data_IF_492625254880
#
_entry.id   IF_492625254880
#
_cell.length_a   1.000
_cell.length_b   1.000
_cell.length_c   1.000
_cell.angle_alpha   90.00
_cell.angle_beta   90.00
_cell.angle_gamma   90.00
#
_symmetry.space_group_name_H-M   'P 1'
#
loop_
_entity.id
_entity.type
_entity.pdbx_description
1 polymer ?
#
# COMPACT_ATOMS: atom_id res chain seq x y z
N UNK A 1 -48.55 -32.23 15.15
CA UNK A 1 -48.05 -30.38 14.55
C UNK A 1 -46.36 -30.82 14.27
N UNK A 2 -45.85 -30.80 13.22
CA UNK A 2 -44.63 -30.77 12.65
C UNK A 2 -44.18 -29.25 12.28
N UNK A 3 -43.96 -28.37 13.43
CA UNK A 3 -43.70 -26.87 13.05
C UNK A 3 -42.01 -26.50 12.72
N UNK A 4 -41.02 -27.30 12.19
CA UNK A 4 -39.99 -26.70 11.32
C UNK A 4 -40.01 -25.91 10.75
N UNK A 5 -39.98 -24.48 11.25
CA UNK A 5 -40.42 -23.45 10.29
C UNK A 5 -38.65 -23.49 8.94
N UNK A 6 -39.09 -23.90 8.03
CA UNK A 6 -38.16 -23.82 6.95
C UNK A 6 -37.23 -22.44 7.01
N UNK A 7 -36.52 -22.60 7.60
CA UNK A 7 -35.26 -21.29 7.88
C UNK A 7 -34.59 -20.92 6.41
N UNK A 8 -35.21 -19.72 5.54
CA UNK A 8 -34.77 -19.22 4.18
C UNK A 8 -33.10 -19.50 4.85
N UNK A 9 -32.33 -19.99 4.57
CA UNK A 9 -30.61 -20.10 4.23
C UNK A 9 -30.16 -18.68 3.99
N UNK A 10 -30.38 -18.30 3.00
CA UNK A 10 -30.29 -17.41 2.26
C UNK A 10 -30.52 -16.54 2.85
N UNK A 11 -32.03 -15.98 3.62
CA UNK A 11 -31.84 -14.36 4.07
C UNK A 11 -31.28 -14.74 5.16
N UNK A 12 -30.96 -15.82 5.72
CA UNK A 12 -30.26 -16.07 7.49
C UNK A 12 -28.79 -15.95 7.11
N UNK A 13 -28.26 -16.37 6.09
CA UNK A 13 -26.70 -16.22 5.18
C UNK A 13 -26.92 -14.16 5.02
N UNK A 14 -27.55 -13.54 4.48
CA UNK A 14 -27.39 -12.76 4.25
C UNK A 14 -27.75 -11.32 5.36
N UNK A 15 -28.29 -12.10 6.81
CA UNK A 15 -28.44 -10.96 7.76
C UNK A 15 -27.31 -11.38 8.66
N UNK A 16 -26.29 -12.37 8.51
CA UNK A 16 -25.07 -12.44 9.23
C UNK A 16 -23.75 -11.94 7.80
N UNK A 17 -24.53 -11.71 6.72
CA UNK A 17 -22.91 -11.15 6.01
C UNK A 17 -22.78 -10.02 6.19
N UNK A 18 -21.08 -9.30 5.95
CA UNK A 18 -20.65 -8.08 6.45
C UNK A 18 -21.33 -7.08 5.43
N UNK A 19 -22.16 -6.11 5.99
CA UNK A 19 -22.21 -4.84 5.11
C UNK A 19 -20.99 -3.34 5.35
N UNK A 20 -21.29 -2.87 4.36
CA UNK A 20 -20.89 -1.50 4.17
C UNK A 20 -21.59 -0.64 5.16
N UNK A 21 -21.11 0.52 5.57
CA UNK A 21 -21.52 1.41 6.28
C UNK A 21 -20.63 3.04 6.21
N UNK A 22 -21.40 3.90 6.36
CA UNK A 22 -21.01 5.60 6.49
C UNK A 22 -20.07 5.84 4.97
N UNK A 23 -18.55 6.14 5.21
CA UNK A 23 -18.20 6.34 4.28
C UNK A 23 -18.04 5.62 3.37
N UNK A 24 -16.77 4.87 3.62
CA UNK A 24 -17.02 3.19 2.95
C UNK A 24 -17.97 2.28 1.62
N UNK A 25 -19.27 2.59 2.47
CA UNK A 25 -20.32 2.59 1.93
C UNK A 25 -20.55 3.26 0.67
N UNK A 26 -20.52 4.59 0.74
CA UNK A 26 -20.25 5.82 -0.32
C UNK A 26 -19.50 5.63 -1.06
N UNK A 27 -18.71 5.92 -1.20
CA UNK A 27 -17.31 5.50 -1.91
C UNK A 27 -17.36 4.20 -2.72
N UNK A 28 -18.17 2.92 -2.20
CA UNK A 28 -18.14 1.52 -2.64
C UNK A 28 -19.13 1.66 -3.87
N UNK A 29 -20.27 2.25 -3.49
CA UNK A 29 -21.63 2.06 -4.36
C UNK A 29 -21.11 3.16 -5.50
N UNK A 30 -20.92 4.44 -5.20
CA UNK A 30 -20.01 5.26 -6.15
C UNK A 30 -19.40 4.73 -6.94
N UNK A 31 -18.56 4.21 -6.91
CA UNK A 31 -17.44 3.32 -7.49
C UNK A 31 -17.66 1.98 -8.23
N UNK A 32 -18.95 1.29 -8.70
CA UNK A 32 -19.44 0.42 -8.78
C UNK A 32 -19.95 -0.89 -7.84
N UNK A 33 -19.74 -0.61 -6.47
CA UNK A 33 -20.38 -1.85 -6.25
C UNK A 33 -19.39 -3.10 -5.87
N UNK A 34 -20.06 -3.86 -6.06
CA UNK A 34 -20.08 -5.32 -6.15
C UNK A 34 -19.65 -5.89 -7.40
N UNK A 35 -20.11 -4.93 -8.75
CA UNK A 35 -19.80 -5.17 -9.83
C UNK A 35 -18.45 -4.95 -9.95
N UNK A 36 -17.41 -4.11 -9.17
CA UNK A 36 -16.22 -3.51 -8.96
C UNK A 36 -15.31 -4.27 -8.30
N UNK A 37 -15.80 -4.42 -6.77
CA UNK A 37 -15.31 -4.92 -5.81
C UNK A 37 -15.29 -6.40 -5.53
N UNK A 38 -16.83 -6.52 -5.64
CA UNK A 38 -17.06 -8.26 -5.08
C UNK A 38 -17.66 -7.51 -3.95
N UNK A 39 -18.06 -9.00 -2.54
CA UNK A 39 -19.18 -8.77 -1.92
C UNK A 39 -17.79 -8.34 -0.49
N UNK A 40 -18.59 -7.55 0.61
CA UNK A 40 -17.65 -7.33 1.50
C UNK A 40 -17.70 -9.16 2.05
N UNK A 41 -16.05 -9.10 3.06
CA UNK A 41 -15.97 -9.97 3.56
C UNK A 41 -15.39 -9.58 5.33
N UNK A 42 -15.47 -9.12 5.50
CA UNK A 42 -15.43 -7.74 6.44
C UNK A 42 -16.36 -7.56 7.27
N UNK A 43 -16.99 -6.66 8.10
CA UNK A 43 -16.82 -5.29 8.78
C UNK A 43 -15.60 -4.01 8.70
N UNK A 44 -16.05 -3.67 8.63
CA UNK A 44 -15.40 -2.09 8.89
C UNK A 44 -14.18 -2.94 10.49
N UNK A 45 -12.78 -2.61 10.39
CA UNK A 45 -11.86 -3.19 11.01
C UNK A 45 -11.35 -1.94 11.48
N UNK A 46 -10.53 -1.41 12.46
CA UNK A 46 -9.85 -0.84 13.31
C UNK A 46 -8.07 -1.17 12.10
N UNK A 47 -7.50 0.00 11.69
CA UNK A 47 -6.73 0.07 11.25
C UNK A 47 -5.14 -0.21 12.39
N UNK A 48 -5.37 0.26 13.33
CA UNK A 48 -4.48 0.05 14.62
C UNK A 48 -3.63 1.30 14.37
N UNK A 49 -3.96 2.34 13.22
CA UNK A 49 -2.94 3.76 12.65
C UNK A 49 -4.16 5.23 12.87
N UNK A 50 -4.91 4.72 13.53
CA UNK A 50 -6.39 6.07 13.03
C UNK A 50 -6.91 6.00 11.66
N UNK A 51 -7.75 5.17 11.59
CA UNK A 51 -8.77 4.99 10.26
C UNK A 51 -9.22 3.83 10.16
N UNK A 52 -9.72 3.01 9.47
CA UNK A 52 -10.90 1.85 9.38
C UNK A 52 -10.65 1.20 7.86
N UNK A 53 -10.62 -0.38 8.15
CA UNK A 53 -10.74 -0.78 6.45
C UNK A 53 -11.65 -1.78 6.59
N UNK A 54 -11.79 -1.79 5.09
CA UNK A 54 -12.57 -3.11 5.42
C UNK A 54 -12.43 -3.70 3.48
N UNK A 55 -12.17 -4.82 3.66
CA UNK A 55 -12.04 -6.16 2.64
C UNK A 55 -13.43 -6.47 1.79
N UNK A 56 -12.68 -6.29 0.62
CA UNK A 56 -13.83 -7.11 -0.42
C UNK A 56 -12.94 -7.68 -1.45
N UNK A 57 -13.84 -9.05 -2.14
CA UNK A 57 -13.02 -9.86 -2.74
C UNK A 57 -14.22 -10.09 -4.32
N UNK A 58 -14.06 -10.55 -5.60
CA UNK A 58 -13.80 -10.35 -6.72
C UNK A 58 -13.43 -11.50 -6.88
N UNK A 59 -13.96 -12.63 -7.59
CA UNK A 59 -12.75 -13.52 -8.62
C UNK A 59 -12.00 -13.65 -8.11
N UNK A 60 -11.29 -14.26 -6.90
CA UNK A 60 -10.17 -14.49 -5.62
C UNK A 60 -9.71 -13.05 -5.33
N UNK A 61 -9.51 -12.17 -5.71
CA UNK A 61 -9.08 -11.25 -5.70
C UNK A 61 -9.52 -10.15 -4.82
N UNK A 62 -8.37 -9.43 -3.79
CA UNK A 62 -8.96 -9.41 -2.59
C UNK A 62 -8.68 -7.12 -2.94
N UNK A 63 -9.50 -6.32 -2.23
CA UNK A 63 -9.32 -5.60 -2.34
C UNK A 63 -9.57 -4.45 -1.50
N UNK A 64 -8.64 -3.76 -0.44
CA UNK A 64 -9.17 -3.47 0.98
C UNK A 64 -9.33 -1.46 0.70
N UNK A 65 -10.51 -1.22 1.13
CA UNK A 65 -10.81 0.00 1.24
C UNK A 65 -10.50 0.89 2.50
N UNK A 66 -9.86 1.36 3.26
CA UNK A 66 -9.32 2.21 3.43
C UNK A 66 -9.86 3.81 3.87
N UNK A 67 -10.55 4.00 5.07
CA UNK A 67 -11.18 5.36 5.56
C UNK A 67 -10.06 6.08 7.02
N UNK A 68 -9.65 7.14 7.02
CA UNK A 68 -9.52 8.46 7.74
C UNK A 68 -9.81 9.65 7.16
N UNK A 69 -10.32 10.64 7.91
CA UNK A 69 -10.68 11.95 8.25
C UNK A 69 -9.50 12.48 7.44
N UNK A 70 -8.24 12.08 7.61
CA UNK A 70 -7.09 12.75 6.85
C UNK A 70 -6.72 12.43 5.15
N UNK A 71 -7.55 11.27 4.27
CA UNK A 71 -7.03 10.03 3.77
C UNK A 71 -8.71 10.50 2.83
N UNK A 72 -9.60 10.34 3.15
CA UNK A 72 -10.45 9.97 2.93
C UNK A 72 -10.71 8.38 2.67
N UNK A 73 -12.06 8.21 1.69
CA UNK A 73 -11.78 6.23 1.39
C UNK A 73 -10.43 6.69 0.04
N UNK A 74 -9.82 5.51 0.46
CA UNK A 74 -8.82 5.14 -1.06
C UNK A 74 -8.14 3.29 -0.64
N UNK A 75 -8.31 3.00 -1.89
CA UNK A 75 -8.19 1.25 -2.36
C UNK A 75 -6.53 0.89 -2.05
N UNK A 76 -6.32 -0.29 -1.39
CA UNK A 76 -5.63 -1.29 -1.82
C UNK A 76 -5.70 -2.42 -2.70
N UNK A 77 -5.28 -2.50 -3.93
CA UNK A 77 -5.63 -3.93 -4.71
C UNK A 77 -4.33 -4.82 -4.32
N UNK A 78 -4.66 -5.98 -3.07
CA UNK A 78 -3.63 -6.74 -2.59
C UNK A 78 -2.88 -7.67 -3.78
N UNK A 79 -3.51 -7.84 -4.76
CA UNK A 79 -3.05 -8.81 -6.08
C UNK A 79 -2.20 -7.98 -6.90
N UNK A 80 -2.10 -6.55 -6.73
CA UNK A 80 -1.03 -6.14 -7.41
C UNK A 80 0.07 -6.14 -6.28
N UNK A 81 1.54 -5.95 -7.29
CA UNK A 81 2.81 -5.82 -6.97
C UNK A 81 2.87 -4.74 -5.50
N UNK A 82 2.03 -3.57 -5.59
CA UNK A 82 2.10 -2.87 -4.47
C UNK A 82 1.40 -2.96 -3.75
N UNK A 83 0.11 -3.22 -3.54
CA UNK A 83 -0.73 -3.70 -2.44
C UNK A 83 -0.53 -5.06 -1.89
N UNK A 84 0.19 -6.04 -2.50
CA UNK A 84 0.62 -7.57 -2.04
C UNK A 84 1.81 -7.01 -1.23
N UNK A 85 3.03 -6.09 -1.55
CA UNK A 85 3.93 -5.53 -0.88
C UNK A 85 3.48 -4.91 0.51
N UNK A 86 2.30 -4.14 0.60
CA UNK A 86 2.32 -3.37 1.69
C UNK A 86 1.55 -4.53 2.58
N UNK A 87 0.82 -5.41 2.11
CA UNK A 87 0.94 -6.72 3.07
C UNK A 87 1.88 -7.57 3.51
N UNK A 88 2.79 -7.96 3.02
CA UNK A 88 3.97 -7.98 3.03
C UNK A 88 4.51 -7.54 4.30
N UNK A 89 4.92 -6.36 3.83
CA UNK A 89 5.16 -5.51 5.13
C UNK A 89 4.63 -5.38 6.60
N UNK A 90 3.34 -6.10 6.54
CA UNK A 90 2.20 -5.64 7.45
C UNK A 90 1.27 -4.45 7.98
N UNK A 91 1.17 -4.17 6.77
CA UNK A 91 0.05 -3.08 6.03
C UNK A 91 -0.09 -1.96 6.85
N UNK A 92 -1.43 -1.90 7.46
CA UNK A 92 -1.27 -0.67 8.06
C UNK A 92 -0.71 0.29 8.99
N UNK A 93 -0.06 -0.64 9.49
CA UNK A 93 0.76 -0.62 11.04
C UNK A 93 1.80 -0.56 10.74
N UNK A 94 2.10 -0.72 10.22
CA UNK A 94 4.02 -1.07 9.39
C UNK A 94 3.93 0.36 8.74
N UNK A 95 3.04 0.32 7.39
CA UNK A 95 3.79 1.50 6.42
C UNK A 95 2.79 2.53 6.35
N UNK A 96 1.33 2.37 7.12
CA UNK A 96 0.48 3.03 7.43
C UNK A 96 -0.91 3.13 6.05
N UNK A 97 -1.84 4.11 6.29
CA UNK A 97 -2.80 3.84 5.23
C UNK A 97 -2.97 4.09 3.69
N UNK A 98 -3.63 3.76 2.56
CA UNK A 98 -3.18 4.96 1.35
C UNK A 98 -3.18 6.08 1.54
N UNK A 99 -3.04 6.79 1.15
CA UNK A 99 -2.96 8.66 0.55
C UNK A 99 -3.62 8.76 -0.59
N UNK A 100 -3.01 7.79 -1.72
CA UNK A 100 -3.89 7.87 -2.53
C UNK A 100 -3.83 6.64 -3.53
N UNK A 101 -4.91 6.63 -4.41
CA UNK A 101 -4.92 5.10 -5.23
C UNK A 101 -3.53 4.99 -5.75
N UNK A 102 -3.08 3.58 -6.21
CA UNK A 102 -2.52 2.91 -7.12
C UNK A 102 -2.28 3.95 -8.06
N UNK A 103 -1.03 4.38 -8.89
CA UNK A 103 -0.74 5.10 -10.28
C UNK A 103 0.15 4.46 -10.76
N UNK A 104 0.30 5.11 -12.25
CA UNK A 104 1.42 4.96 -12.86
C UNK A 104 2.51 5.69 -12.34
N UNK A 105 3.79 5.34 -12.78
CA UNK A 105 5.31 6.12 -12.93
C UNK A 105 5.18 6.10 -14.21
N UNK A 106 5.96 7.94 -14.15
CA UNK A 106 6.82 8.14 -15.20
C UNK A 106 7.47 7.32 -15.80
N UNK A 107 8.06 5.97 -16.06
CA UNK A 107 9.02 4.98 -16.38
C UNK A 107 8.01 3.57 -16.56
N UNK A 108 7.17 3.78 -16.43
CA UNK A 108 5.92 2.52 -16.79
C UNK A 108 5.62 1.19 -15.31
N UNK A 109 6.40 1.90 -14.49
CA UNK A 109 5.98 1.10 -13.37
C UNK A 109 4.77 1.36 -12.42
N UNK A 110 4.73 1.35 -11.29
CA UNK A 110 3.59 1.57 -10.39
C UNK A 110 3.50 1.81 -8.87
N UNK A 111 3.22 2.63 -8.21
CA UNK A 111 3.28 3.43 -7.10
C UNK A 111 2.09 4.06 -6.13
N UNK A 112 1.86 3.91 -4.98
CA UNK A 112 1.12 4.30 -3.82
C UNK A 112 1.86 4.75 -2.71
N UNK A 113 1.56 6.04 -2.24
CA UNK A 113 1.93 6.54 -1.15
C UNK A 113 0.83 6.34 0.08
N UNK A 114 1.64 5.77 0.88
CA UNK A 114 1.05 5.44 2.23
C UNK A 114 1.38 6.66 3.69
N UNK A 115 0.42 6.84 4.39
CA UNK A 115 0.42 7.81 5.43
C UNK A 115 0.12 6.92 6.78
N UNK A 116 0.74 7.19 7.96
CA UNK A 116 0.42 7.28 9.38
C UNK A 116 -0.30 8.11 9.53
N UNK A 117 -1.71 8.46 9.68
CA UNK A 117 -2.53 9.23 9.89
C UNK A 117 -1.98 9.97 11.89
N UNK A 118 -1.41 9.30 12.71
CA UNK A 118 -0.91 10.03 13.82
C UNK A 118 0.15 10.38 13.85
N UNK A 119 1.39 10.14 13.08
CA UNK A 119 2.58 10.29 12.95
C UNK A 119 2.68 11.42 11.61
N UNK A 120 2.22 11.56 10.88
CA UNK A 120 2.32 12.26 9.88
C UNK A 120 3.60 11.45 9.00
N UNK A 121 4.29 10.36 9.34
CA UNK A 121 5.33 9.37 8.65
C UNK A 121 4.32 9.26 6.91
N UNK A 122 5.22 9.43 6.03
CA UNK A 122 4.54 9.14 5.06
C UNK A 122 5.99 7.87 4.18
N UNK A 123 4.93 6.47 3.83
CA UNK A 123 6.20 5.64 3.42
C UNK A 123 5.47 5.56 1.66
N UNK A 124 6.25 5.41 0.40
CA UNK A 124 5.88 5.46 -1.13
C UNK A 124 6.35 3.98 -1.17
N UNK A 125 5.08 2.80 -1.66
CA UNK A 125 5.39 1.82 -2.30
C UNK A 125 5.78 1.92 -3.67
N UNK A 126 6.91 1.42 -4.62
CA UNK A 126 7.20 1.81 -5.80
C UNK A 126 7.09 0.06 -6.27
N UNK A 127 6.76 0.25 -7.50
CA UNK A 127 6.42 -1.32 -8.34
C UNK A 127 7.20 -0.99 -9.31
N UNK A 128 7.96 -2.04 -9.80
CA UNK A 128 8.43 -2.51 -11.29
C UNK A 128 8.41 -3.80 -12.03
N UNK A 129 7.92 -4.09 -13.06
CA UNK A 129 8.32 -5.87 -13.36
C UNK A 129 9.71 -6.08 -13.22
N UNK A 130 11.14 -5.10 -13.08
CA UNK A 130 12.18 -5.61 -13.20
C UNK A 130 12.65 -5.91 -11.77
N UNK A 131 11.93 -4.76 -11.06
CA UNK A 131 12.34 -4.75 -9.79
C UNK A 131 11.75 -5.33 -8.63
N UNK A 132 10.38 -5.47 -9.20
CA UNK A 132 9.34 -6.10 -7.71
C UNK A 132 8.78 -4.88 -6.88
N UNK A 133 8.62 -5.03 -6.01
CA UNK A 133 7.68 -3.82 -5.21
C UNK A 133 8.88 -3.65 -4.21
N UNK A 134 8.78 -1.98 -3.74
CA UNK A 134 9.65 -2.05 -2.72
C UNK A 134 9.59 -0.44 -2.15
N UNK A 135 9.48 -0.32 -0.63
CA UNK A 135 9.15 0.93 0.05
C UNK A 135 10.65 2.16 0.37
N UNK A 136 10.07 3.38 -0.02
CA UNK A 136 10.99 4.13 0.61
C UNK A 136 10.27 5.16 1.29
N UNK A 137 11.12 5.67 2.43
CA UNK A 137 10.22 6.72 2.99
C UNK A 137 11.23 8.10 2.29
N UNK A 138 10.32 9.18 1.66
CA UNK A 138 10.72 9.99 1.05
C UNK A 138 11.09 11.40 1.54
N UNK A 139 10.98 11.19 3.53
CA UNK A 139 11.48 11.71 4.24
C UNK A 139 12.56 11.79 4.92
N UNK A 140 13.39 10.30 4.46
CA UNK A 140 14.70 9.91 5.05
C UNK A 140 15.77 10.66 4.71
N UNK A 141 16.99 11.08 4.88
CA UNK A 141 18.53 10.71 4.54
C UNK A 141 17.97 10.19 3.11
N UNK A 142 18.36 8.82 3.04
CA UNK A 142 18.35 8.25 1.38
C UNK A 142 17.00 9.01 0.72
N UNK A 143 15.95 8.87 1.21
CA UNK A 143 14.56 9.10 0.23
C UNK A 143 14.54 10.82 0.21
N UNK A 144 15.21 11.46 0.51
CA UNK A 144 15.45 13.04 0.07
C UNK A 144 16.63 13.05 -0.80
N UNK A 145 17.56 12.62 -1.16
CA UNK A 145 18.66 12.06 -2.01
C UNK A 145 18.30 11.82 -3.00
N UNK A 146 17.25 10.96 -2.88
CA UNK A 146 17.10 9.64 -3.98
C UNK A 146 15.52 10.84 -4.81
N UNK A 147 14.59 11.76 -4.30
CA UNK A 147 13.69 12.80 -4.56
C UNK A 147 14.66 13.76 -5.29
N UNK A 148 15.41 14.59 -4.72
CA UNK A 148 16.44 15.31 -5.45
C UNK A 148 17.49 15.32 -6.64
N UNK A 149 17.27 13.67 -6.85
CA UNK A 149 18.19 13.52 -7.80
C UNK A 149 17.27 12.81 -8.84
N UNK A 150 15.76 12.99 -8.60
CA UNK A 150 15.08 12.63 -9.72
C UNK A 150 14.29 11.31 -9.99
N UNK A 151 13.94 10.76 -8.87
CA UNK A 151 13.19 9.66 -8.33
C UNK A 151 13.92 8.50 -8.94
N UNK A 152 13.05 7.86 -9.76
CA UNK A 152 13.23 6.41 -10.24
C UNK A 152 13.52 7.18 -11.81
N UNK A 153 13.23 7.98 -12.19
CA UNK A 153 14.07 8.52 -13.14
C UNK A 153 15.37 8.08 -13.63
N UNK A 154 16.39 8.39 -12.68
CA UNK A 154 17.31 8.85 -12.62
C UNK A 154 18.18 7.20 -11.38
N UNK A 155 17.73 7.41 -10.39
CA UNK A 155 18.81 6.23 -9.61
C UNK A 155 18.27 4.75 -9.71
N UNK A 156 16.21 5.31 -10.12
CA UNK A 156 15.82 3.97 -10.59
C UNK A 156 14.40 3.12 -9.16
N UNK A 157 14.46 2.03 -9.46
CA UNK A 157 13.12 1.97 -8.30
C UNK A 157 13.85 1.30 -7.12
N UNK A 158 13.37 1.28 -6.37
CA UNK A 158 14.27 0.81 -4.97
C UNK A 158 14.11 -0.98 -5.40
N UNK A 159 14.70 -1.57 -4.94
CA UNK A 159 15.30 -3.41 -5.02
C UNK A 159 15.69 -3.91 -3.49
N UNK A 160 15.33 -2.93 -2.27
CA UNK A 160 15.52 -3.29 -1.27
C UNK A 160 14.67 -1.95 -0.19
N UNK A 161 14.25 -2.34 0.95
CA UNK A 161 13.70 -1.72 1.99
C UNK A 161 15.12 -0.42 1.94
N UNK A 162 15.10 0.57 3.15
CA UNK A 162 16.16 1.35 3.58
C UNK A 162 16.01 0.16 4.71
N UNK A 163 17.64 -0.25 5.00
CA UNK A 163 18.03 -0.98 5.83
C UNK A 163 19.20 -0.33 6.82
N UNK A 164 18.44 -0.33 8.35
CA UNK A 164 19.57 0.34 9.29
C UNK A 164 20.42 -0.39 9.63
N UNK A 165 21.34 -0.05 10.23
CA UNK A 165 22.95 -0.50 10.34
C UNK A 165 23.44 0.24 11.89
N UNK A 166 24.33 -0.29 12.63
CA UNK A 166 25.02 0.30 13.95
C UNK A 166 26.00 1.84 13.21
N UNK A 167 25.85 1.58 12.00
CA UNK A 167 26.56 3.02 11.54
C UNK A 167 25.64 4.12 10.67
N UNK A 168 24.46 3.72 10.39
CA UNK A 168 23.68 4.57 10.01
C UNK A 168 22.51 4.01 8.62
N UNK A 169 22.37 4.03 7.75
CA UNK A 169 21.39 3.43 6.58
C UNK A 169 21.94 3.18 5.51
N UNK A 170 21.11 1.83 5.05
CA UNK A 170 20.96 1.92 3.36
C UNK A 170 20.34 1.77 2.69
N UNK A 171 20.16 1.76 1.26
CA UNK A 171 18.71 1.29 0.43
C UNK A 171 19.60 1.00 -1.26
N UNK A 172 18.85 0.27 -1.65
CA UNK A 172 19.53 0.43 -2.93
C UNK A 172 18.90 0.04 -4.02
N UNK A 173 18.89 0.67 -5.00
CA UNK A 173 18.48 0.94 -6.90
C UNK A 173 18.69 0.20 -7.74
N UNK A 174 17.71 0.30 -8.65
CA UNK A 174 18.12 -0.46 -10.06
C UNK A 174 17.17 0.67 -10.83
N UNK A 175 18.24 1.01 -11.82
CA UNK A 175 17.57 2.22 -12.80
C UNK A 175 17.10 1.11 -14.24
N UNK A 176 15.84 0.83 -14.23
CA UNK A 176 14.93 0.14 -14.86
C UNK A 176 15.33 0.27 -16.31
N UNK A 177 16.01 1.28 -17.16
CA UNK A 177 16.33 1.81 -18.49
C UNK A 177 17.77 0.66 -18.42
N UNK A 178 18.73 1.63 -17.68
CA UNK A 178 20.00 0.96 -18.02
C UNK A 178 20.45 0.03 -17.43
N UNK A 179 19.97 -0.39 -16.80
CA UNK A 179 20.44 -1.72 -15.71
C UNK A 179 21.08 -1.55 -14.48
N UNK A 180 21.73 -0.29 -14.55
CA UNK A 180 22.77 0.38 -13.43
C UNK A 180 22.03 0.26 -12.12
N UNK A 181 22.95 -0.29 -10.77
CA UNK A 181 22.70 -0.61 -9.58
C UNK A 181 22.94 0.33 -9.03
N UNK A 182 22.80 0.78 -7.66
CA UNK A 182 23.25 1.44 -6.78
C UNK A 182 22.83 1.54 -5.59
N UNK A 183 24.11 1.80 -4.26
CA UNK A 183 23.46 2.06 -3.37
C UNK A 183 23.60 2.91 -2.43
N UNK A 184 22.85 3.67 -1.74
CA UNK A 184 22.73 4.52 -1.32
C UNK A 184 23.03 4.51 0.46
N UNK A 185 23.76 4.95 0.65
CA UNK A 185 24.20 5.11 2.03
C UNK A 185 24.55 6.34 2.78
N UNK A 186 23.14 6.45 3.99
CA UNK A 186 23.65 7.48 4.95
C UNK A 186 24.28 7.36 6.16
N UNK A 187 25.30 7.94 6.61
CA UNK A 187 25.67 7.66 8.18
C UNK A 187 25.25 9.48 8.67
N UNK A 188 25.42 9.57 9.87
CA UNK A 188 24.46 10.62 10.85
C UNK A 188 25.87 11.92 10.43
N UNK A 189 27.16 11.52 10.36
CA UNK A 189 28.11 12.68 10.07
C UNK A 189 28.75 12.84 8.20
N UNK A 190 28.25 12.15 7.60
CA UNK A 190 29.14 12.40 5.97
C UNK A 190 27.68 12.05 5.07
N UNK A 191 26.24 12.48 5.94
CA UNK A 191 24.90 12.65 4.62
C UNK A 191 24.94 10.92 4.02
N UNK A 192 24.44 11.21 2.87
CA UNK A 192 24.06 10.11 1.58
C UNK A 192 25.53 10.27 0.59
N UNK A 193 25.86 9.14 0.52
CA UNK A 193 27.08 8.50 -0.42
C UNK A 193 26.43 7.41 -1.34
N UNK A 194 26.86 7.87 -2.94
CA UNK A 194 25.81 6.77 -3.86
C UNK A 194 26.82 6.10 -4.00
N UNK A 195 27.36 4.42 -4.66
CA UNK A 195 28.02 3.72 -4.95
C UNK A 195 27.06 2.87 -6.09
N UNK A 196 27.77 2.94 -7.19
CA UNK A 196 27.30 1.88 -7.93
C UNK A 196 27.97 0.76 -7.20
N UNK A 197 27.23 -0.87 -7.62
CA UNK A 197 27.14 -1.88 -7.40
C UNK A 197 26.93 -2.78 -8.21
N UNK A 198 27.48 -4.25 -8.20
CA UNK A 198 27.19 -4.97 -9.08
C UNK A 198 26.25 -6.06 -9.15
#
# INVERSE_FOLDING_TARGET
MNGYRKVDAVRAARAVAPTTRGAIATYYKSHGGAGVYGNPTTGERDTGVGGVVQHFVKNGRTTKLYWSSRTGVREVRTWTGVGSRHEGLGGARAVGIPFNNEQRTATGGYYQSFVDPRSGKTTKILWSARTGAQPIIESSGIGRVWVRKGYETKAGYPISPEVRTSTGAYQRFQNIKTGERTQYTWTPRGGVKVTRIK
#
